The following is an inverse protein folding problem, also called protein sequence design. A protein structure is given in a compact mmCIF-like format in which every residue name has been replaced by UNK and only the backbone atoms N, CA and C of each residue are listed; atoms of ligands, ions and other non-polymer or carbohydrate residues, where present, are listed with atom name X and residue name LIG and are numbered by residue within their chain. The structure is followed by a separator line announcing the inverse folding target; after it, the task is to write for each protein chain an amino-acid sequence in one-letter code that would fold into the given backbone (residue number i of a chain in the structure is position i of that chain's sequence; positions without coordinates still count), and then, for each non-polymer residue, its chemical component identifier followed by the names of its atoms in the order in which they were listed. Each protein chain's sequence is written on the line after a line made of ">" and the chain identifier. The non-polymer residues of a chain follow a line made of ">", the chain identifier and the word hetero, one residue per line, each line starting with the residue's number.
data_IF_826841127162
#
_entry.id   IF_826841127162
#
_cell.length_a   1.000
_cell.length_b   1.000
_cell.length_c   1.000
_cell.angle_alpha   90.00
_cell.angle_beta   90.00
_cell.angle_gamma   90.00
#
_symmetry.space_group_name_H-M   'P 1'
#
loop_
_entity.id
_entity.type
_entity.pdbx_description
1 polymer ?
#
# COMPACT_ATOMS: atom_id res chain seq x y z
N UNK A 1 12.61 -37.18 -9.76
CA UNK A 1 12.00 -36.60 -8.31
C UNK A 1 12.34 -35.40 -7.79
N UNK A 2 11.79 -34.36 -8.39
CA UNK A 2 11.97 -33.20 -7.80
C UNK A 2 12.43 -32.53 -6.77
N UNK A 3 13.64 -32.59 -6.11
CA UNK A 3 14.02 -31.88 -4.93
C UNK A 3 13.95 -30.54 -4.71
N UNK A 4 12.33 -30.67 -3.95
CA UNK A 4 12.27 -29.21 -3.96
C UNK A 4 13.11 -28.50 -2.20
N UNK A 5 14.26 -28.04 -2.54
CA UNK A 5 14.72 -27.43 -1.41
C UNK A 5 13.89 -27.05 -0.58
N UNK A 6 13.86 -27.47 0.71
CA UNK A 6 13.18 -26.67 1.86
C UNK A 6 13.84 -25.76 2.73
N UNK A 7 15.43 -24.89 2.04
CA UNK A 7 15.59 -23.72 1.95
C UNK A 7 15.13 -22.83 1.21
N UNK A 8 14.02 -22.78 0.44
CA UNK A 8 13.28 -21.31 -0.09
C UNK A 8 12.66 -21.27 0.52
N UNK A 9 11.73 -22.02 1.42
CA UNK A 9 10.59 -21.77 2.27
C UNK A 9 10.45 -20.83 3.21
N UNK A 10 12.29 -20.81 3.67
CA UNK A 10 12.39 -20.28 5.30
C UNK A 10 12.70 -18.40 5.40
N UNK A 11 12.68 -17.74 4.24
CA UNK A 11 13.03 -16.28 4.59
C UNK A 11 12.15 -15.39 3.77
N UNK A 12 11.14 -15.53 2.80
CA UNK A 12 10.59 -14.57 2.45
C UNK A 12 9.48 -13.66 2.83
N UNK A 13 9.69 -12.77 3.14
CA UNK A 13 8.86 -11.62 4.38
C UNK A 13 7.60 -11.47 3.97
N UNK A 14 6.54 -12.69 3.65
CA UNK A 14 5.25 -12.95 3.20
C UNK A 14 4.36 -12.18 4.42
N UNK A 15 4.77 -12.44 5.74
CA UNK A 15 4.25 -11.92 6.11
C UNK A 15 4.14 -10.22 6.89
N UNK A 16 5.45 -9.66 6.34
CA UNK A 16 5.30 -8.06 6.03
C UNK A 16 4.80 -7.98 4.83
N UNK A 17 4.84 -8.43 3.84
CA UNK A 17 3.63 -8.64 2.40
C UNK A 17 2.02 -8.54 3.23
N UNK A 18 1.55 -9.36 3.40
CA UNK A 18 0.65 -9.36 4.12
C UNK A 18 0.26 -8.25 4.73
N UNK A 19 1.04 -7.62 6.19
CA UNK A 19 0.66 -6.94 6.82
C UNK A 19 0.36 -5.47 5.69
N UNK A 20 1.59 -5.20 4.98
CA UNK A 20 1.44 -3.97 4.22
C UNK A 20 0.07 -4.07 3.16
N UNK A 21 0.13 -5.19 2.80
CA UNK A 21 -1.20 -5.68 1.52
C UNK A 21 -2.54 -5.11 2.56
N UNK A 22 -2.66 -5.15 4.01
CA UNK A 22 -3.46 -5.48 4.47
C UNK A 22 -3.92 -3.58 4.97
N UNK A 23 -2.59 -3.16 5.13
CA UNK A 23 -2.74 -1.66 5.52
C UNK A 23 -2.90 -1.07 3.78
N UNK A 24 -2.92 -1.31 2.99
CA UNK A 24 -3.22 -0.74 2.11
C UNK A 24 -5.02 -0.98 1.39
N UNK A 25 -5.58 -2.31 1.73
CA UNK A 25 -6.86 -2.47 1.90
C UNK A 25 -7.51 -1.76 2.70
N UNK A 26 -7.34 -1.52 3.87
CA UNK A 26 -7.69 -0.04 4.73
C UNK A 26 -7.98 0.58 4.39
N UNK A 27 -6.73 1.18 4.08
CA UNK A 27 -6.25 2.68 3.36
C UNK A 27 -7.53 3.01 2.00
N UNK A 28 -7.25 1.71 1.45
CA UNK A 28 -8.26 1.94 0.04
C UNK A 28 -10.24 2.14 0.44
N UNK A 29 -10.42 1.27 1.46
CA UNK A 29 -11.76 1.22 1.82
C UNK A 29 -11.99 2.42 2.85
N UNK A 30 -10.75 2.99 3.41
CA UNK A 30 -11.59 4.27 4.13
C UNK A 30 -11.51 5.27 2.98
N UNK A 31 -11.02 5.79 1.94
CA UNK A 31 -11.22 6.30 1.04
C UNK A 31 -12.55 6.27 0.20
N UNK A 32 -12.73 4.77 0.01
CA UNK A 32 -14.25 4.37 -0.53
C UNK A 32 -15.14 4.96 0.72
N UNK A 33 -15.52 5.01 1.84
CA UNK A 33 -16.37 5.39 2.69
C UNK A 33 -16.22 6.83 2.89
N UNK A 34 -15.47 7.60 2.83
CA UNK A 34 -15.07 9.15 2.87
C UNK A 34 -15.76 9.50 1.30
N UNK A 35 -15.43 8.56 0.13
CA UNK A 35 -16.27 9.00 -0.81
C UNK A 35 -17.46 8.97 -1.08
N UNK A 36 -18.11 7.72 -0.40
CA UNK A 36 -19.47 7.20 -0.61
C UNK A 36 -20.11 7.73 0.45
N UNK A 37 -19.88 7.96 1.63
CA UNK A 37 -20.76 8.68 2.50
C UNK A 37 -20.21 9.77 3.09
N UNK A 38 -19.47 10.19 2.76
CA UNK A 38 -19.36 11.74 3.09
C UNK A 38 -20.30 12.55 2.60
N UNK A 39 -20.73 12.89 3.30
CA UNK A 39 -21.87 14.46 2.97
C UNK A 39 -20.80 15.17 2.15
N UNK A 40 -21.02 15.36 1.50
CA UNK A 40 -19.57 16.28 0.23
C UNK A 40 -20.88 17.41 0.43
N UNK A 41 -19.49 18.22 2.04
CA UNK A 41 -19.68 19.73 1.73
C UNK A 41 -19.43 19.91 0.68
N UNK A 42 -20.36 20.73 -0.23
CA UNK A 42 -20.61 21.61 -1.85
C UNK A 42 -20.11 22.49 -1.40
N UNK A 43 -18.74 22.87 -2.69
CA UNK A 43 -17.80 24.00 -2.21
C UNK A 43 -16.60 23.78 -0.99
N UNK A 44 -15.84 23.01 -1.05
CA UNK A 44 -14.25 23.86 -1.28
C UNK A 44 -12.96 22.75 -2.02
N UNK A 45 -13.50 22.81 -3.43
CA UNK A 45 -11.97 22.41 -4.52
C UNK A 45 -11.16 23.29 -3.79
N UNK A 46 -9.53 23.01 -3.96
CA UNK A 46 -8.47 23.49 -3.53
C UNK A 46 -8.59 24.63 -4.75
N UNK A 47 -9.16 25.80 -4.10
CA UNK A 47 -9.20 26.84 -5.71
C UNK A 47 -9.06 26.96 -7.08
N UNK A 48 -9.30 26.00 -7.65
CA UNK A 48 -8.83 25.67 -8.87
C UNK A 48 -9.53 24.21 -9.46
N UNK A 49 -10.70 24.18 -8.99
CA UNK A 49 -11.82 23.16 -9.75
C UNK A 49 -11.67 21.61 -9.12
N UNK A 50 -10.44 21.59 -8.56
CA UNK A 50 -9.99 19.90 -8.58
C UNK A 50 -10.91 19.90 -6.98
N UNK A 51 -11.55 18.42 -7.45
CA UNK A 51 -12.22 17.59 -7.03
C UNK A 51 -11.70 17.01 -5.56
N UNK A 52 -11.95 17.68 -4.28
CA UNK A 52 -11.32 16.81 -2.81
C UNK A 52 -11.26 15.26 -2.85
N UNK A 53 -12.25 14.21 -3.84
CA UNK A 53 -11.76 13.11 -3.86
C UNK A 53 -10.70 12.88 -4.96
N UNK A 54 -10.88 13.45 -5.87
CA UNK A 54 -9.15 13.33 -6.21
C UNK A 54 -7.98 13.45 -5.97
N UNK A 55 -7.77 14.43 -5.34
CA UNK A 55 -6.80 14.79 -4.56
C UNK A 55 -6.51 13.35 -3.25
N UNK A 56 -7.16 12.67 -2.31
CA UNK A 56 -7.56 12.11 -2.03
C UNK A 56 -7.04 10.75 -2.37
N UNK A 57 -7.94 10.27 -3.43
CA UNK A 57 -7.61 9.03 -4.53
C UNK A 57 -5.75 9.19 -5.00
N UNK A 58 -5.08 10.71 -5.22
CA UNK A 58 -3.86 10.74 -5.57
C UNK A 58 -3.07 10.13 -4.21
N UNK A 59 -3.84 10.84 -2.75
CA UNK A 59 -3.13 10.31 -2.43
C UNK A 59 -2.98 8.76 -1.34
N UNK A 60 -4.07 8.34 -1.52
CA UNK A 60 -4.13 6.87 -1.32
C UNK A 60 -3.17 6.27 -2.37
N UNK A 61 -3.00 6.50 -3.68
CA UNK A 61 -2.01 5.70 -4.68
C UNK A 61 -0.78 6.45 -4.28
N UNK A 62 -0.02 7.42 -3.68
CA UNK A 62 1.17 7.35 -3.34
C UNK A 62 1.29 6.93 -1.56
N UNK A 63 0.37 6.70 -1.28
CA UNK A 63 0.39 5.50 0.04
C UNK A 63 0.97 4.50 -0.60
N UNK A 64 0.26 3.78 -1.25
CA UNK A 64 0.62 1.91 -1.65
C UNK A 64 2.04 1.99 -2.54
N UNK A 65 2.18 2.97 -2.96
CA UNK A 65 3.80 3.52 -3.64
C UNK A 65 5.08 3.32 -2.40
N UNK A 66 4.29 3.98 -1.90
CA UNK A 66 5.61 3.93 -0.88
C UNK A 66 5.77 2.82 0.02
N UNK A 67 4.46 2.37 0.46
CA UNK A 67 4.75 1.02 1.27
C UNK A 67 5.20 -0.09 0.04
N UNK A 68 4.80 -0.32 -1.08
CA UNK A 68 5.44 -0.92 -1.96
C UNK A 68 7.23 -1.05 -1.95
N UNK A 69 7.48 0.64 -2.44
CA UNK A 69 8.98 0.68 -2.14
C UNK A 69 9.42 0.38 -1.06
N UNK A 70 9.45 0.22 0.63
CA UNK A 70 9.59 -0.31 1.32
C UNK A 70 10.00 -1.37 1.57
N UNK A 71 8.50 -2.05 1.01
CA UNK A 71 8.63 -3.85 1.08
C UNK A 71 10.00 -3.84 0.03
N UNK A 72 9.81 -3.55 -0.98
CA UNK A 72 10.74 -3.57 -1.88
C UNK A 72 12.85 -3.37 -1.20
N UNK A 73 12.59 -2.17 -0.38
CA UNK A 73 13.76 -1.71 0.37
C UNK A 73 13.97 -3.28 1.51
N UNK A 74 12.68 -3.08 1.95
CA UNK A 74 13.46 -4.09 3.30
C UNK A 74 13.50 -5.58 2.77
N UNK A 75 12.61 -5.92 1.98
CA UNK A 75 13.40 -7.45 1.55
C UNK A 75 14.61 -7.30 0.66
N UNK A 76 15.13 -6.42 -0.22
CA UNK A 76 16.22 -6.63 -0.38
C UNK A 76 17.47 -6.37 0.54
N UNK A 77 17.31 -5.56 1.25
CA UNK A 77 17.92 -5.27 2.18
C UNK A 77 18.50 -6.58 3.21
N UNK A 78 17.19 -7.21 3.05
CA UNK A 78 17.45 -8.68 4.53
C UNK A 78 18.25 -9.69 3.76
N UNK A 79 18.26 -9.96 2.28
CA UNK A 79 18.90 -10.02 1.27
C UNK A 79 20.27 -10.33 1.50
N UNK A 80 21.17 -9.35 1.30
CA UNK A 80 22.06 -8.40 1.04
C UNK A 80 22.72 -8.75 3.32
N UNK A 81 22.20 -8.58 3.40
CA UNK A 81 22.79 -8.94 5.27
C UNK A 81 22.95 -10.51 5.82
N UNK A 82 22.71 -11.21 4.73
CA UNK A 82 23.34 -12.86 5.04
C UNK A 82 24.65 -13.39 4.62
N UNK A 83 25.57 -12.46 4.19
CA UNK A 83 26.88 -12.66 4.14
C UNK A 83 27.48 -13.03 5.11
#
# INVERSE_FOLDING_TARGET
>A
MNRVDPRIEEDEPVGLGIALASIQVAVFYAFIGYCAFATYPESRGLGQGIPMPFVLGLLVVLCGAVLTVLYVLVSNGRERGHD
#
